data_IF_646977865608
#
_entry.id   IF_646977865608
#
_cell.length_a   1.000
_cell.length_b   1.000
_cell.length_c   1.000
_cell.angle_alpha   90.00
_cell.angle_beta   90.00
_cell.angle_gamma   90.00
#
_symmetry.space_group_name_H-M   'P 1'
#
loop_
_entity.id
_entity.type
_entity.pdbx_description
1 polymer ?
#
# COMPACT_ATOMS: atom_id res chain seq x y z
N UNK A 1 -16.59 -9.25 -3.51
CA UNK A 1 -16.03 -7.83 -2.96
C UNK A 1 -14.59 -7.51 -2.84
N UNK A 2 -13.91 -8.38 -2.68
CA UNK A 2 -12.18 -8.30 -2.78
C UNK A 2 -11.92 -7.89 -3.70
N UNK A 3 -12.29 -8.82 -4.81
CA UNK A 3 -11.81 -8.89 -6.52
C UNK A 3 -12.27 -7.09 -6.65
N UNK A 4 -13.43 -6.80 -6.71
CA UNK A 4 -14.11 -5.46 -6.74
C UNK A 4 -12.99 -4.50 -6.14
N UNK A 5 -12.59 -4.39 -5.20
CA UNK A 5 -11.31 -3.40 -4.23
C UNK A 5 -10.31 -3.35 -4.74
N UNK A 6 -9.55 -4.44 -5.29
CA UNK A 6 -8.15 -4.86 -6.28
C UNK A 6 -8.30 -4.10 -7.32
N UNK A 7 -9.76 -4.66 -8.00
CA UNK A 7 -9.69 -3.79 -9.45
C UNK A 7 -9.63 -2.30 -9.77
N UNK A 8 -10.73 -1.80 -8.37
CA UNK A 8 -10.75 -0.18 -8.37
C UNK A 8 -9.48 0.22 -7.74
N UNK A 9 -8.87 -0.36 -7.38
CA UNK A 9 -7.35 0.19 -6.46
C UNK A 9 -6.54 0.37 -7.18
N UNK A 10 -6.46 -1.08 -8.25
CA UNK A 10 -5.33 -1.49 -9.39
C UNK A 10 -5.34 -0.77 -11.01
N UNK A 11 -6.44 -1.01 -11.57
CA UNK A 11 -7.12 -0.55 -13.02
C UNK A 11 -8.50 0.00 -12.95
N UNK A 12 -8.29 1.31 -11.95
CA UNK A 12 -9.82 2.02 -11.72
C UNK A 12 -10.07 2.48 -13.32
N UNK A 13 -9.34 2.60 -14.24
CA UNK A 13 -10.08 2.53 -15.89
C UNK A 13 -10.90 1.61 -16.45
N UNK A 14 -10.64 0.59 -15.96
CA UNK A 14 -11.10 -0.36 -16.59
C UNK A 14 -12.63 -1.16 -15.79
N UNK A 15 -12.85 -0.32 -14.77
CA UNK A 15 -14.41 -0.33 -14.30
C UNK A 15 -15.21 -0.49 -15.29
N UNK A 16 -16.20 -1.10 -15.04
CA UNK A 16 -17.65 -1.34 -15.71
C UNK A 16 -18.91 -1.66 -14.72
N UNK A 17 -19.94 -1.64 -15.50
CA UNK A 17 -20.84 -1.64 -14.68
C UNK A 17 -21.09 -2.90 -14.39
N UNK A 18 -20.34 -4.12 -14.54
CA UNK A 18 -20.85 -5.67 -14.37
C UNK A 18 -19.75 -5.44 -12.99
N UNK A 19 -19.11 -4.82 -12.52
CA UNK A 19 -18.18 -4.86 -11.16
C UNK A 19 -19.42 -4.94 -10.39
N UNK A 20 -19.85 -3.84 -10.45
CA UNK A 20 -20.65 -3.01 -9.38
C UNK A 20 -22.24 -3.99 -9.61
N UNK A 21 -22.83 -5.05 -10.43
CA UNK A 21 -23.98 -6.06 -10.67
C UNK A 21 -23.39 -6.99 -9.97
N UNK A 22 -22.50 -7.53 -9.90
CA UNK A 22 -21.41 -8.51 -9.10
C UNK A 22 -21.68 -8.69 -7.53
N UNK A 23 -21.70 -7.23 -7.13
CA UNK A 23 -21.84 -6.87 -5.96
C UNK A 23 -23.40 -7.17 -5.32
N UNK A 24 -23.96 -6.77 -6.25
CA UNK A 24 -25.62 -6.18 -5.73
C UNK A 24 -26.36 -8.15 -6.23
N UNK A 25 -25.32 -8.43 -6.80
CA UNK A 25 -26.00 -10.42 -6.94
C UNK A 25 -25.01 -10.97 -5.78
N UNK A 26 -24.22 -10.47 -4.70
CA UNK A 26 -23.76 -10.76 -3.83
C UNK A 26 -24.81 -10.43 -2.83
N UNK A 27 -25.60 -9.69 -2.87
CA UNK A 27 -26.41 -9.24 -1.78
C UNK A 27 -25.92 -7.87 -0.93
N UNK A 28 -24.97 -7.34 -1.08
CA UNK A 28 -24.94 -5.83 -0.85
C UNK A 28 -26.11 -4.80 -1.88
N UNK A 29 -26.75 -3.74 -0.78
CA UNK A 29 -27.28 -2.77 -1.71
C UNK A 29 -26.28 -1.76 -1.60
N UNK A 30 -27.30 -0.81 -2.53
CA UNK A 30 -25.98 0.71 -3.05
C UNK A 30 -25.50 1.01 -1.76
N UNK A 31 -26.05 1.48 -0.61
CA UNK A 31 -25.32 2.36 0.71
C UNK A 31 -24.08 0.93 0.56
N UNK A 32 -24.02 -0.23 0.92
CA UNK A 32 -22.87 -0.90 0.89
C UNK A 32 -22.00 -0.82 0.05
N UNK A 33 -22.32 -1.10 -1.20
CA UNK A 33 -21.40 -1.01 -2.41
C UNK A 33 -20.72 0.91 -2.13
N UNK A 34 -21.31 2.05 -2.17
CA UNK A 34 -20.57 3.33 -1.88
C UNK A 34 -19.86 3.20 -0.97
N UNK A 35 -20.18 2.33 0.73
CA UNK A 35 -19.61 2.70 1.63
C UNK A 35 -17.86 1.36 1.23
N UNK A 36 -17.89 0.59 0.47
CA UNK A 36 -16.94 -0.02 0.35
C UNK A 36 -16.16 0.40 -0.99
N UNK A 37 -16.33 1.27 -1.93
CA UNK A 37 -15.80 1.83 -2.99
C UNK A 37 -15.28 3.62 -2.02
N UNK A 38 -16.03 3.79 -0.93
CA UNK A 38 -15.07 4.76 -0.19
C UNK A 38 -14.16 4.42 0.47
N UNK A 39 -14.25 3.20 1.30
CA UNK A 39 -13.29 2.94 1.93
C UNK A 39 -11.84 2.55 0.97
N UNK A 40 -12.34 2.15 0.23
CA UNK A 40 -11.09 1.68 -1.25
C UNK A 40 -10.52 3.21 -1.41
N UNK A 41 -11.01 3.62 -1.88
CA UNK A 41 -10.47 5.46 -2.44
C UNK A 41 -10.04 5.83 -1.63
N UNK A 42 -10.13 6.22 -0.34
CA UNK A 42 -9.92 6.13 1.13
C UNK A 42 -8.22 6.13 0.89
N UNK A 43 -8.04 4.60 1.36
CA UNK A 43 -6.61 4.48 1.44
C UNK A 43 -6.00 4.49 0.23
N UNK A 44 -6.22 4.15 -1.14
CA UNK A 44 -5.83 4.84 -1.78
C UNK A 44 -5.00 5.88 -2.34
N UNK A 45 -5.56 6.86 -2.08
CA UNK A 45 -5.37 8.44 -1.60
C UNK A 45 -4.22 8.37 -0.59
N UNK A 46 -4.78 8.02 0.71
CA UNK A 46 -3.83 8.06 1.61
C UNK A 46 -2.32 7.81 1.55
N UNK A 47 -2.31 6.02 1.10
CA UNK A 47 -1.21 5.51 0.53
C UNK A 47 -0.17 6.42 -0.71
N UNK A 48 -0.93 6.86 -1.42
CA UNK A 48 -0.24 7.53 -2.68
C UNK A 48 0.24 9.08 -2.09
N UNK A 49 -0.58 9.63 -1.46
CA UNK A 49 0.47 10.87 -0.59
C UNK A 49 1.60 10.06 0.36
N UNK A 50 1.33 9.62 1.20
CA UNK A 50 2.63 8.67 1.66
C UNK A 50 3.73 8.27 1.14
N UNK A 51 3.60 7.46 0.13
CA UNK A 51 4.93 6.66 -0.60
C UNK A 51 4.96 7.90 -1.28
N UNK A 52 4.06 8.74 -2.22
CA UNK A 52 4.85 10.10 -2.96
C UNK A 52 5.60 11.10 -2.48
N UNK A 53 5.18 11.27 -1.35
CA UNK A 53 5.95 12.41 -0.28
C UNK A 53 6.73 11.78 0.26
N UNK A 54 7.58 10.63 0.21
CA UNK A 54 8.12 9.60 1.28
C UNK A 54 7.89 10.11 2.77
N UNK A 55 6.86 9.94 3.45
CA UNK A 55 6.42 10.10 4.70
C UNK A 55 6.61 8.71 5.20
N UNK A 56 7.69 9.47 6.40
CA UNK A 56 7.98 7.86 7.57
C UNK A 56 6.55 7.70 8.35
N UNK A 57 6.10 6.57 8.32
CA UNK A 57 5.24 6.06 9.72
C UNK A 57 6.29 6.27 11.11
N UNK A 58 5.59 6.97 12.26
CA UNK A 58 6.08 7.53 13.39
C UNK A 58 6.54 5.90 14.08
N UNK A 59 7.86 5.91 14.90
CA UNK A 59 7.91 4.86 15.06
C UNK A 59 7.27 4.25 16.28
N UNK A 60 6.75 3.31 16.34
CA UNK A 60 5.52 2.31 16.76
C UNK A 60 5.49 2.97 18.55
N UNK A 61 4.10 3.53 19.07
CA UNK A 61 4.27 3.60 20.09
C UNK A 61 3.98 2.35 20.81
N UNK A 62 3.60 1.98 22.03
CA UNK A 62 3.85 0.97 22.41
C UNK A 62 2.49 -0.59 21.64
N UNK A 63 3.10 -1.52 21.56
CA UNK A 63 2.38 -2.34 20.34
C UNK A 63 0.87 -2.27 20.35
N UNK A 64 0.14 -2.19 19.63
CA UNK A 64 -1.46 -2.25 19.42
C UNK A 64 -1.13 -3.66 18.51
N UNK A 65 -2.04 -4.40 19.30
CA UNK A 65 -1.93 -5.93 18.39
C UNK A 65 -2.82 -5.73 16.90
N UNK A 66 -2.24 -4.97 15.92
CA UNK A 66 -3.03 -5.11 14.37
C UNK A 66 -2.01 -4.37 13.40
N UNK A 67 -1.74 -3.63 13.53
CA UNK A 67 -0.43 -3.36 12.60
C UNK A 67 0.70 -3.88 11.77
N UNK A 68 0.58 -4.66 10.99
CA UNK A 68 1.55 -5.55 9.91
C UNK A 68 2.37 -4.42 8.84
N UNK A 69 2.02 -2.96 9.23
CA UNK A 69 2.32 -1.90 8.08
C UNK A 69 4.28 -1.41 8.43
N UNK A 70 4.22 -1.87 9.86
CA UNK A 70 5.57 -1.17 10.33
C UNK A 70 7.35 -1.69 9.16
N UNK A 71 6.89 -3.40 8.37
CA UNK A 71 7.95 -3.95 8.17
C UNK A 71 8.22 -3.92 6.70
N UNK A 72 9.12 -2.35 6.25
CA UNK A 72 9.49 -2.66 5.24
C UNK A 72 10.95 -2.28 4.79
N UNK A 73 11.65 -3.43 5.42
CA UNK A 73 12.97 -3.26 5.40
C UNK A 73 13.89 -2.82 4.09
N UNK A 74 14.46 -1.08 4.08
CA UNK A 74 15.23 -0.77 2.95
C UNK A 74 16.87 -1.53 2.77
N UNK A 75 16.60 -2.54 1.82
CA UNK A 75 17.29 -3.36 1.58
C UNK A 75 18.55 -2.92 0.36
N UNK A 76 18.56 -1.33 0.79
CA UNK A 76 19.60 -0.60 0.09
C UNK A 76 20.73 0.43 0.78
N UNK A 77 21.01 -0.13 1.82
CA UNK A 77 22.14 0.17 2.63
C UNK A 77 23.16 -0.92 3.02
N UNK A 78 24.15 -1.33 1.46
CA UNK A 78 25.06 -1.98 1.18
C UNK A 78 25.77 -1.88 0.14
N UNK A 79 26.62 -1.13 -0.11
CA UNK A 79 27.75 -1.66 -0.93
C UNK A 79 28.57 -0.66 -1.03
N UNK A 80 29.34 -0.16 -0.43
CA UNK A 80 31.05 -0.34 -0.49
C UNK A 80 31.81 0.18 0.29
N UNK A 81 31.93 -0.89 1.08
CA UNK A 81 33.39 -0.92 2.28
C UNK A 81 34.25 -1.81 1.53
N UNK A 82 35.06 -0.96 0.68
CA UNK A 82 36.04 -1.98 0.14
C UNK A 82 37.47 -1.23 -1.03
N UNK A 83 37.23 -0.11 -0.74
CA UNK A 83 39.05 0.29 -1.37
C UNK A 83 39.91 1.34 0.14
N UNK A 84 40.69 0.64 0.37
CA UNK A 84 42.21 1.20 0.77
C UNK A 84 43.14 -0.17 0.34
N UNK A 85 43.63 0.19 -1.13
CA UNK A 85 45.06 -0.35 -0.96
C UNK A 85 45.99 0.61 -0.50
N UNK A 86 46.79 -0.52 0.43
CA UNK A 86 48.45 0.48 0.89
C UNK A 86 49.41 -0.35 0.95
N UNK A 87 49.80 -0.99 0.21
CA UNK A 87 51.01 -1.75 -0.01
C UNK A 87 51.80 -1.12 -0.24
N UNK A 88 52.30 -0.04 0.97
CA UNK A 88 53.42 0.89 0.31
C UNK A 88 53.85 1.10 1.93
N UNK A 89 55.22 0.37 2.27
CA UNK A 89 56.51 1.07 2.66
C UNK A 89 57.27 -0.28 3.37
N UNK A 90 58.92 -0.56 3.50
CA UNK A 90 59.78 -1.33 3.68
C UNK A 90 59.57 -2.34 4.21
#
# INVERSE_FOLDING_TARGET
>A
MIDYVLKLTRTPWDMRKDDVKSLRDAGLDDRAILDLAMIACYYAYVNRLADGLGVELEPDGPPHAGSSLGMRHNKHAGSSLGMRHNKDKA
#
